data_IF_541216797039
#
_entry.id   IF_541216797039
#
_cell.length_a   1.000
_cell.length_b   1.000
_cell.length_c   1.000
_cell.angle_alpha   90.00
_cell.angle_beta   90.00
_cell.angle_gamma   90.00
#
_symmetry.space_group_name_H-M   'P 1'
#
loop_
_entity.id
_entity.type
_entity.pdbx_description
1 polymer ?
#
# COMPACT_ATOMS: atom_id res chain seq x y z
N UNK A 1 -14.73 -3.28 -13.40
CA UNK A 1 -13.60 -3.74 -14.10
C UNK A 1 -12.57 -2.33 -14.02
N UNK A 2 -13.03 -1.50 -13.32
CA UNK A 2 -12.35 -0.42 -12.71
C UNK A 2 -11.29 -0.05 -11.48
N UNK A 3 -11.41 -1.23 -10.55
CA UNK A 3 -10.76 -1.55 -9.52
C UNK A 3 -9.23 -2.17 -9.54
N UNK A 4 -8.87 -2.93 -10.54
CA UNK A 4 -7.42 -3.21 -10.89
C UNK A 4 -6.69 -1.73 -11.47
N UNK A 5 -7.25 -0.52 -12.00
CA UNK A 5 -6.65 0.32 -12.37
C UNK A 5 -6.46 1.33 -11.16
N UNK A 6 -7.34 1.46 -10.68
CA UNK A 6 -8.10 2.17 -9.03
C UNK A 6 -6.69 1.48 -8.11
N UNK A 7 -6.33 0.06 -7.67
CA UNK A 7 -5.71 -0.29 -7.06
C UNK A 7 -3.68 -0.03 -7.90
N UNK A 8 -3.64 -0.01 -9.23
CA UNK A 8 -2.54 0.68 -9.33
C UNK A 8 -1.83 2.11 -9.60
N UNK A 9 -3.41 2.80 -9.49
CA UNK A 9 -2.90 4.29 -9.19
C UNK A 9 -2.49 4.32 -7.40
N UNK A 10 -3.26 3.71 -6.53
CA UNK A 10 -2.86 3.34 -5.69
C UNK A 10 -1.62 3.20 -4.91
N UNK A 11 -0.97 1.63 -5.77
CA UNK A 11 0.42 1.47 -5.67
C UNK A 11 1.11 2.98 -6.10
N UNK A 12 0.71 3.69 -7.36
CA UNK A 12 1.73 4.39 -7.90
C UNK A 12 1.71 5.80 -6.76
N UNK A 13 0.59 6.02 -5.81
CA UNK A 13 0.85 7.35 -5.15
C UNK A 13 1.73 7.19 -3.99
N UNK A 14 1.59 5.82 -3.86
CA UNK A 14 2.14 5.53 -2.02
C UNK A 14 3.88 5.40 -3.04
N UNK A 15 4.49 4.80 -3.93
CA UNK A 15 5.93 5.11 -4.64
C UNK A 15 6.08 6.45 -4.64
N UNK A 16 5.12 7.61 -5.10
CA UNK A 16 5.79 9.17 -5.33
C UNK A 16 6.10 9.34 -3.51
N UNK A 17 5.12 9.20 -2.69
CA UNK A 17 4.85 9.15 -1.24
C UNK A 17 6.21 8.67 -0.68
N UNK A 18 7.10 7.55 -0.91
CA UNK A 18 7.99 7.18 -0.59
C UNK A 18 9.12 8.13 -1.17
N UNK A 19 9.22 8.51 -2.77
CA UNK A 19 10.37 9.74 -3.02
C UNK A 19 10.09 10.92 -2.33
N UNK A 20 9.01 10.93 -2.13
CA UNK A 20 8.73 12.59 -1.32
C UNK A 20 9.32 12.21 0.07
N UNK A 21 9.58 11.13 0.90
CA UNK A 21 9.66 11.01 2.24
C UNK A 21 11.17 11.21 1.96
N UNK A 22 11.90 10.85 1.33
CA UNK A 22 13.24 10.51 0.57
C UNK A 22 13.81 11.96 0.69
N UNK A 23 13.09 12.97 0.10
CA UNK A 23 13.02 14.25 -0.33
C UNK A 23 13.08 15.57 0.79
N UNK A 24 12.03 14.75 2.07
CA UNK A 24 11.72 15.54 2.35
C UNK A 24 13.00 15.92 3.40
N UNK A 25 13.22 14.26 3.64
CA UNK A 25 14.76 13.53 5.01
C UNK A 25 15.96 14.59 4.26
N UNK A 26 16.34 14.28 3.27
CA UNK A 26 17.56 14.98 2.38
C UNK A 26 17.87 16.74 2.92
N UNK A 27 16.16 17.70 2.61
CA UNK A 27 15.85 18.64 3.04
C UNK A 27 16.13 18.80 4.50
N UNK A 28 15.73 17.69 5.48
CA UNK A 28 15.63 18.21 6.38
C UNK A 28 14.59 18.34 7.38
N UNK A 29 13.25 18.27 6.87
CA UNK A 29 12.06 18.71 6.78
C UNK A 29 11.32 17.97 7.56
N UNK A 30 11.66 16.52 7.46
CA UNK A 30 11.33 14.88 8.60
C UNK A 30 12.70 14.91 9.60
N UNK A 31 12.35 13.79 10.33
CA UNK A 31 13.44 13.28 10.85
C UNK A 31 13.46 11.30 10.21
N UNK A 32 14.67 10.98 10.91
CA UNK A 32 14.75 9.56 9.80
C UNK A 32 14.08 8.53 10.98
N UNK A 33 13.06 8.87 12.23
CA UNK A 33 12.47 8.39 12.69
C UNK A 33 11.17 8.38 12.04
N UNK A 34 10.64 9.59 11.82
CA UNK A 34 9.23 9.81 10.97
C UNK A 34 9.34 9.11 9.89
N UNK A 35 10.63 9.42 8.67
CA UNK A 35 10.30 8.68 7.80
C UNK A 35 10.32 7.05 7.36
N UNK A 36 11.01 6.96 8.60
CA UNK A 36 11.03 5.40 9.01
C UNK A 36 9.73 4.59 9.30
N UNK A 37 8.85 5.11 10.31
CA UNK A 37 7.62 5.09 10.53
C UNK A 37 6.68 5.46 9.32
N UNK A 38 6.65 6.39 8.53
CA UNK A 38 5.71 6.36 7.16
C UNK A 38 6.15 5.56 6.26
N UNK A 39 7.20 5.48 5.65
CA UNK A 39 7.53 4.16 5.22
C UNK A 39 7.03 2.54 5.63
N UNK A 40 7.21 2.59 6.73
CA UNK A 40 6.72 0.95 7.19
C UNK A 40 5.12 0.92 6.49
N UNK A 41 4.44 2.35 7.24
CA UNK A 41 3.14 2.21 7.18
C UNK A 41 2.56 1.91 5.22
N UNK A 42 3.40 2.94 4.60
CA UNK A 42 3.57 2.88 2.95
C UNK A 42 3.53 1.32 2.41
N UNK A 43 4.87 0.73 2.96
CA UNK A 43 4.91 -0.96 2.64
C UNK A 43 4.03 -1.93 3.06
N UNK A 44 3.10 -1.42 4.24
CA UNK A 44 2.31 -2.46 4.51
C UNK A 44 0.62 -1.95 3.44
N UNK A 45 0.43 -0.77 3.06
CA UNK A 45 -0.25 -0.49 2.38
C UNK A 45 -0.01 -0.65 0.45
N UNK A 46 1.35 -1.07 0.19
CA UNK A 46 1.89 -1.32 -1.05
C UNK A 46 1.05 -3.25 -1.03
N UNK A 47 2.01 -3.67 0.13
CA UNK A 47 1.67 -5.33 0.57
C UNK A 47 0.03 -5.49 0.37
N UNK A 48 -0.68 -4.86 0.59
CA UNK A 48 -2.31 -5.29 0.61
C UNK A 48 -2.46 -4.94 -1.04
N UNK A 49 -2.28 -3.92 -1.35
CA UNK A 49 -2.42 -3.74 -2.55
C UNK A 49 -2.30 -5.03 -3.59
N UNK A 50 -1.10 -5.24 -3.49
CA UNK A 50 -0.41 -6.12 -3.95
C UNK A 50 -1.17 -7.74 -4.18
N UNK A 51 -1.72 -8.02 -2.74
CA UNK A 51 -2.34 -9.34 -1.96
C UNK A 51 -3.42 -9.43 -2.85
N UNK A 52 -4.30 -7.89 -2.50
CA UNK A 52 -5.47 -8.10 -3.81
C UNK A 52 -5.27 -7.94 -5.12
N UNK A 53 -4.58 -7.22 -5.57
CA UNK A 53 -4.50 -7.93 -7.24
C UNK A 53 -3.68 -9.57 -7.54
N UNK A 54 -3.34 -9.98 -6.57
CA UNK A 54 -2.95 -11.15 -6.63
C UNK A 54 -4.46 -12.32 -6.30
N UNK A 55 -5.33 -11.78 -5.58
CA UNK A 55 -6.68 -12.60 -4.99
C UNK A 55 -7.58 -12.21 -6.50
N UNK A 56 -7.82 -11.16 -6.97
CA UNK A 56 -8.54 -11.18 -8.63
C UNK A 56 -7.83 -11.53 -9.42
N UNK A 57 -6.92 -11.42 -9.10
CA UNK A 57 -6.11 -12.29 -10.67
C UNK A 57 -6.29 -13.79 -10.38
N UNK A 58 -6.53 -14.51 -9.11
CA UNK A 58 -6.19 -15.97 -8.99
C UNK A 58 -7.86 -16.30 -9.16
N UNK A 59 -9.32 -15.47 -8.62
CA UNK A 59 -10.31 -15.41 -8.91
C UNK A 59 -10.81 -15.44 -10.14
N UNK A 60 -10.66 -14.50 -11.08
CA UNK A 60 -10.12 -14.54 -12.55
C UNK A 60 -10.09 -15.87 -12.98
N UNK A 61 -9.24 -16.08 -12.80
CA UNK A 61 -8.39 -17.57 -13.00
C UNK A 61 -9.40 -18.85 -13.25
N UNK A 62 -9.73 -18.56 -11.67
CA UNK A 62 -11.09 -19.83 -11.52
C UNK A 62 -12.25 -19.82 -11.78
N UNK A 63 -12.66 -18.59 -12.76
CA UNK A 63 -13.99 -18.56 -12.92
C UNK A 63 -14.50 -17.42 -12.13
N UNK A 64 -14.59 -17.53 -10.84
CA UNK A 64 -14.87 -16.65 -9.73
C UNK A 64 -14.86 -15.16 -9.64
N UNK A 65 -15.79 -14.41 -9.02
CA UNK A 65 -15.64 -13.24 -9.06
C UNK A 65 -14.98 -12.47 -8.13
N UNK A 66 -14.07 -11.70 -9.21
CA UNK A 66 -13.04 -10.73 -8.71
C UNK A 66 -13.81 -9.96 -7.24
N UNK A 67 -14.91 -9.52 -7.78
CA UNK A 67 -15.05 -8.11 -6.88
C UNK A 67 -15.54 -9.17 -5.56
N UNK A 68 -15.46 -10.18 -5.31
CA UNK A 68 -15.46 -10.49 -3.90
C UNK A 68 -14.00 -10.93 -2.99
N UNK A 69 -12.93 -10.57 -3.85
CA UNK A 69 -11.67 -10.49 -3.25
C UNK A 69 -11.71 -8.89 -2.07
N UNK A 70 -11.55 -9.45 -1.24
CA UNK A 70 -11.36 -8.69 0.05
C UNK A 70 -10.61 -8.06 0.54
N UNK A 71 -9.64 -6.97 0.46
CA UNK A 71 -8.65 -6.52 1.29
C UNK A 71 -8.63 -7.35 2.69
N UNK A 72 -7.48 -8.20 3.02
CA UNK A 72 -7.66 -8.33 4.69
C UNK A 72 -7.25 -6.91 5.01
N UNK A 73 -8.15 -6.92 6.24
CA UNK A 73 -7.73 -5.68 7.31
C UNK A 73 -6.17 -5.72 7.50
N UNK A 74 -5.59 -4.39 7.48
CA UNK A 74 -4.03 -4.55 7.76
C UNK A 74 -4.46 -5.06 9.14
N UNK A 75 -3.71 -6.41 9.80
CA UNK A 75 -4.30 -6.66 11.25
C UNK A 75 -3.22 -5.81 11.68
N UNK A 76 -3.71 -4.68 12.49
CA UNK A 76 -3.70 -4.47 13.17
C UNK A 76 -1.79 -3.93 13.49
N UNK A 77 -1.34 -2.98 13.11
CA UNK A 77 -0.55 -2.08 13.00
C UNK A 77 -0.47 -1.03 14.55
N UNK A 78 -1.10 -1.90 15.03
CA UNK A 78 -1.59 -1.41 16.90
C UNK A 78 -0.09 -0.32 17.56
N UNK A 79 0.76 -0.11 16.90
CA UNK A 79 1.94 -0.17 17.82
C UNK A 79 2.96 0.79 17.18
N UNK A 80 3.00 1.97 16.36
CA UNK A 80 3.23 3.13 15.46
C UNK A 80 2.81 4.13 16.61
N UNK A 81 1.90 4.13 17.40
CA UNK A 81 1.52 5.87 18.09
C UNK A 81 1.86 5.22 19.89
N UNK A 82 3.13 5.41 20.47
CA UNK A 82 2.93 5.42 21.56
C UNK A 82 4.65 6.57 21.69
#
# INVERSE_FOLDING_TARGET
MAEDTDIQQRIQGLIDEEHSLRGQLGEGKITPGEEHQRLQAIEVELDQCWDLLRQRRARREFGENPDDAQVRSASTVENYLD
#
